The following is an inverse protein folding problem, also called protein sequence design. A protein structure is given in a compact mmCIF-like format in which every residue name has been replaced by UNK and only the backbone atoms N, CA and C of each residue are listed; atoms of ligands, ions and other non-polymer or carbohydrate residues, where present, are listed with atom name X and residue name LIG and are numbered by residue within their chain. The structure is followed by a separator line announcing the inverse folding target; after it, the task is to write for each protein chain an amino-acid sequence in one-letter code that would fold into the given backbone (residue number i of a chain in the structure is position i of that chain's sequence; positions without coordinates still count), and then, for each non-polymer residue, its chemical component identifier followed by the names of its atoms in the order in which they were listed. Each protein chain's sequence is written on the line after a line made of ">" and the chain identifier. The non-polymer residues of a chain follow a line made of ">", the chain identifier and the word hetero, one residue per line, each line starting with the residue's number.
data_IF_411980991730
#
_entry.id   IF_411980991730
#
_cell.length_a   1.000
_cell.length_b   1.000
_cell.length_c   1.000
_cell.angle_alpha   90.00
_cell.angle_beta   90.00
_cell.angle_gamma   90.00
#
_symmetry.space_group_name_H-M   'P 1'
#
loop_
_entity.id
_entity.type
_entity.pdbx_description
1 polymer ?
#
# COMPACT_ATOMS: atom_id res chain seq x y z
N UNK A 1 -8.68 13.42 -2.05
CA UNK A 1 -8.56 13.11 -0.96
C UNK A 1 -7.39 12.81 -0.82
N UNK A 2 -6.37 13.47 0.05
CA UNK A 2 -5.22 12.82 0.74
C UNK A 2 -5.80 12.06 2.48
N UNK A 3 -4.79 10.57 2.07
CA UNK A 3 -5.12 9.93 3.35
C UNK A 3 -4.04 9.60 3.95
N UNK A 4 -3.65 9.52 4.84
CA UNK A 4 -2.28 9.11 5.76
C UNK A 4 -2.75 7.83 6.25
N UNK A 5 -1.46 6.54 5.72
CA UNK A 5 -1.13 5.33 7.00
C UNK A 5 -0.20 5.31 7.37
N UNK A 6 0.03 4.28 7.95
CA UNK A 6 1.13 4.30 8.84
C UNK A 6 1.72 2.35 8.16
N UNK A 7 2.65 2.26 8.12
CA UNK A 7 3.14 1.34 7.44
C UNK A 7 4.17 0.59 8.82
N UNK A 8 4.22 -0.52 9.77
CA UNK A 8 5.10 -0.69 10.55
C UNK A 8 5.52 -1.98 10.42
N UNK A 9 6.94 -2.00 10.42
CA UNK A 9 7.88 -3.29 10.11
C UNK A 9 8.46 -3.54 11.83
N UNK A 10 7.53 -4.60 12.48
CA UNK A 10 7.90 -5.10 13.93
C UNK A 10 9.04 -5.50 14.12
N UNK A 11 10.31 -6.04 13.09
CA UNK A 11 11.01 -6.93 13.33
C UNK A 11 12.05 -6.02 13.88
N UNK A 12 11.90 -4.69 13.03
CA UNK A 12 13.53 -3.81 13.31
C UNK A 12 12.87 -2.26 14.16
N UNK A 13 11.70 -2.37 15.40
CA UNK A 13 11.05 -1.75 15.67
C UNK A 13 10.95 -0.30 15.23
N UNK A 14 10.56 -0.14 14.16
CA UNK A 14 9.94 0.95 12.88
C UNK A 14 8.81 1.47 12.49
N UNK A 15 8.16 2.63 12.19
CA UNK A 15 6.93 2.75 11.47
C UNK A 15 7.50 4.05 10.42
N UNK A 16 6.99 4.09 9.76
CA UNK A 16 6.94 5.30 8.58
C UNK A 16 5.90 5.54 8.02
N UNK A 17 4.96 6.75 8.09
CA UNK A 17 4.09 7.46 7.54
C UNK A 17 3.70 7.88 6.03
N UNK A 18 2.78 7.31 5.77
CA UNK A 18 2.58 7.15 4.06
C UNK A 18 1.65 8.12 3.92
N UNK A 19 1.61 8.95 2.69
CA UNK A 19 0.00 9.37 2.08
C UNK A 19 -0.05 8.94 1.15
N UNK A 20 -1.41 8.64 0.72
CA UNK A 20 -2.30 7.90 -0.13
C UNK A 20 -3.04 8.92 -0.87
N UNK A 21 -2.71 9.07 -2.06
CA UNK A 21 -3.06 10.54 -3.20
C UNK A 21 -4.46 9.62 -3.77
N UNK A 22 -5.85 9.44 -4.17
CA UNK A 22 -6.39 9.09 -4.20
C UNK A 22 -7.00 9.86 -5.98
N UNK A 23 -6.63 11.07 -6.57
CA UNK A 23 -6.04 12.15 -7.88
C UNK A 23 -6.38 10.83 -8.76
N UNK A 24 -5.81 9.82 -8.73
CA UNK A 24 -5.86 9.20 -10.30
C UNK A 24 -5.87 7.72 -9.98
N UNK A 25 -6.35 6.84 -8.62
CA UNK A 25 -6.47 5.85 -8.65
C UNK A 25 -7.60 5.58 -7.41
N UNK A 26 -8.71 6.24 -7.55
CA UNK A 26 -9.72 7.02 -6.28
C UNK A 26 -9.99 5.23 -5.79
N UNK A 27 -10.25 4.01 -6.83
CA UNK A 27 -11.01 2.79 -6.35
C UNK A 27 -9.77 2.12 -5.51
N UNK A 28 -8.88 1.95 -6.21
CA UNK A 28 -7.44 1.46 -5.92
C UNK A 28 -7.32 1.69 -3.80
N UNK A 29 -6.95 3.10 -3.83
CA UNK A 29 -7.15 3.87 -2.68
C UNK A 29 -8.07 3.27 -1.44
N UNK A 30 -9.32 3.57 -2.11
CA UNK A 30 -10.39 2.73 -1.16
C UNK A 30 -10.29 1.33 -0.84
N UNK A 31 -10.31 0.72 -1.96
CA UNK A 31 -9.47 -0.52 -1.90
C UNK A 31 -8.62 -1.13 -0.37
N UNK A 32 -7.82 -0.13 -0.53
CA UNK A 32 -6.31 -0.51 0.30
C UNK A 32 -7.29 -0.13 1.72
N UNK A 33 -7.85 1.23 1.98
CA UNK A 33 -8.63 1.63 2.82
C UNK A 33 -9.85 1.07 3.49
N UNK A 34 -10.19 0.35 3.06
CA UNK A 34 -11.29 -0.49 3.35
C UNK A 34 -11.11 -2.10 4.09
N UNK A 35 -10.02 -2.06 3.83
CA UNK A 35 -9.22 -3.62 4.44
C UNK A 35 -7.88 -3.53 5.21
N UNK A 36 -7.83 -2.50 5.29
CA UNK A 36 -6.58 -2.04 6.87
C UNK A 36 -7.19 -2.80 8.40
N UNK A 37 -6.42 -3.33 8.88
CA UNK A 37 -5.13 -3.56 8.97
C UNK A 37 -4.95 -4.58 8.01
N UNK A 38 -3.91 -4.43 6.97
CA UNK A 38 -3.36 -5.52 6.12
C UNK A 38 -2.22 -6.03 6.53
N UNK A 39 -1.75 -7.14 6.66
CA UNK A 39 -0.75 -7.95 7.30
C UNK A 39 0.38 -8.69 5.86
N UNK A 40 1.12 -8.51 5.37
CA UNK A 40 1.93 -8.85 4.45
C UNK A 40 3.12 -9.32 4.47
N UNK A 41 4.07 -10.59 3.82
CA UNK A 41 5.32 -10.30 4.00
C UNK A 41 5.84 -9.14 3.01
N UNK A 42 7.05 -9.37 3.01
CA UNK A 42 7.54 -8.32 2.44
C UNK A 42 9.08 -9.02 1.88
N UNK A 43 9.61 -8.71 1.00
CA UNK A 43 10.76 -8.98 0.05
C UNK A 43 11.44 -7.69 -0.23
N UNK A 44 12.49 -7.62 -1.09
CA UNK A 44 13.71 -6.80 -1.57
C UNK A 44 13.68 -7.18 -2.92
N UNK A 45 13.87 -6.53 -3.45
CA UNK A 45 14.70 -6.12 -4.82
C UNK A 45 15.43 -5.29 -5.29
N UNK A 46 16.68 -5.32 -5.05
CA UNK A 46 17.51 -4.01 -5.09
C UNK A 46 17.31 -2.92 -4.32
N UNK A 47 17.14 -1.67 -4.33
CA UNK A 47 16.26 -0.67 -3.36
C UNK A 47 15.02 -0.77 -3.38
N UNK A 48 13.98 -1.59 -3.99
CA UNK A 48 12.81 -1.50 -3.56
C UNK A 48 12.50 -2.60 -2.97
N UNK A 49 11.24 -2.59 -2.26
CA UNK A 49 10.39 -3.35 -1.50
C UNK A 49 9.02 -3.40 -1.48
N UNK A 50 9.11 -4.60 -1.89
CA UNK A 50 7.56 -5.38 -2.88
C UNK A 50 7.15 -6.20 -1.20
N UNK A 51 5.44 -6.02 -1.41
CA UNK A 51 5.01 -7.12 -0.50
C UNK A 51 4.67 -8.30 -1.31
N UNK A 52 4.15 -9.55 -0.94
CA UNK A 52 3.37 -10.58 -1.34
C UNK A 52 2.00 -10.43 -2.25
N UNK A 53 1.78 -10.73 -2.52
CA UNK A 53 0.23 -10.87 -3.25
C UNK A 53 -0.95 -10.92 -2.65
N UNK A 54 -1.39 -9.65 -1.90
CA UNK A 54 -2.87 -9.55 -1.17
C UNK A 54 -3.80 -10.21 -1.62
N UNK A 55 -4.64 -10.78 -0.38
CA UNK A 55 -5.68 -10.84 -1.06
C UNK A 55 -6.84 -9.70 -1.63
N UNK A 56 -6.70 -8.20 -1.59
CA UNK A 56 -7.24 -7.13 -2.02
C UNK A 56 -7.12 -6.72 -3.71
N UNK A 57 -7.99 -7.21 -3.97
CA UNK A 57 -7.56 -7.17 -5.65
C UNK A 57 -9.05 -5.29 -5.93
N UNK A 58 -8.11 -4.98 -6.90
CA UNK A 58 -7.88 -3.55 -7.41
C UNK A 58 -8.26 -4.14 -9.25
N UNK A 59 -8.90 -3.91 -9.80
CA UNK A 59 -9.03 -3.47 -11.09
C UNK A 59 -8.05 -1.70 -11.51
N UNK A 60 -7.82 -2.49 -12.69
CA UNK A 60 -6.19 -1.35 -12.80
C UNK A 60 -7.52 -0.23 -13.86
N UNK A 61 -7.08 0.82 -12.85
CA UNK A 61 -7.69 2.40 -13.11
C UNK A 61 -6.85 3.25 -14.28
N UNK A 62 -5.73 3.96 -13.81
CA UNK A 62 -4.93 4.99 -14.18
C UNK A 62 -3.58 4.15 -14.44
N UNK A 63 -2.77 3.07 -15.01
CA UNK A 63 -1.60 3.05 -15.64
C UNK A 63 -1.42 4.09 -16.41
N UNK A 64 -0.27 4.48 -16.08
CA UNK A 64 0.79 5.68 -17.42
C UNK A 64 1.55 4.56 -17.86
N UNK A 65 1.41 4.26 -19.04
CA UNK A 65 2.45 3.41 -20.17
C UNK A 65 3.36 4.49 -20.43
#
# INVERSE_FOLDING_TARGET
>A
MKKKIKVLFPDIDREISIELDDSRSPKTVLAILENLPIQVGITRWGDELYTEKTQIIAEEEEAKR
#
